data_IF_196593807123
#
_entry.id   IF_196593807123
#
_cell.length_a   1.000
_cell.length_b   1.000
_cell.length_c   1.000
_cell.angle_alpha   90.00
_cell.angle_beta   90.00
_cell.angle_gamma   90.00
#
_symmetry.space_group_name_H-M   'P 1'
#
loop_
_entity.id
_entity.type
_entity.pdbx_description
1 polymer ?
#
# COMPACT_ATOMS: atom_id res chain seq x y z
N UNK A 1 -7.68 -2.06 12.89
CA UNK A 1 -6.62 -2.57 11.87
C UNK A 1 -5.55 -1.52 12.60
N UNK A 2 -4.33 -2.29 12.88
CA UNK A 2 -3.56 -1.13 13.83
C UNK A 2 -2.27 -1.35 12.31
N UNK A 3 -1.84 0.44 12.46
CA UNK A 3 -0.65 0.76 11.71
C UNK A 3 0.37 -0.11 11.57
N UNK A 4 0.99 -0.86 12.57
CA UNK A 4 1.93 -1.75 13.12
C UNK A 4 1.59 -2.97 11.94
N UNK A 5 0.75 -3.39 12.55
CA UNK A 5 0.36 -4.50 10.86
C UNK A 5 0.13 -4.28 9.65
N UNK A 6 -0.60 -3.08 9.35
CA UNK A 6 -0.62 -2.39 7.93
C UNK A 6 0.72 -2.38 6.97
N UNK A 7 2.18 -1.98 7.86
CA UNK A 7 3.34 -2.44 7.43
C UNK A 7 3.91 -3.84 6.37
N UNK A 8 3.29 -4.10 7.24
CA UNK A 8 3.46 -5.82 6.26
C UNK A 8 2.70 -5.50 4.78
N UNK A 9 1.78 -4.97 4.53
CA UNK A 9 1.49 -4.36 3.10
C UNK A 9 2.81 -4.29 2.43
N UNK A 10 4.22 -3.62 2.74
CA UNK A 10 4.93 -3.37 1.66
C UNK A 10 6.22 -4.15 1.46
N UNK A 11 5.83 -5.39 2.09
CA UNK A 11 7.02 -6.65 1.84
C UNK A 11 6.03 -7.62 1.02
N UNK A 12 4.65 -7.28 0.77
CA UNK A 12 4.00 -8.14 -0.25
C UNK A 12 4.94 -8.46 -1.66
N UNK A 13 5.41 -9.41 -1.87
CA UNK A 13 5.90 -9.02 -3.62
C UNK A 13 4.83 -8.59 -4.47
N UNK A 14 3.72 -8.73 -4.40
CA UNK A 14 2.52 -8.71 -5.34
C UNK A 14 2.09 -7.15 -5.18
N UNK A 15 2.49 -6.45 -4.60
CA UNK A 15 1.75 -5.25 -3.82
C UNK A 15 1.81 -4.11 -4.92
N UNK A 16 0.51 -4.02 -4.96
CA UNK A 16 0.19 -2.74 -6.57
C UNK A 16 0.44 -1.23 -5.47
N UNK A 17 1.15 -0.57 -6.14
CA UNK A 17 1.47 0.78 -5.89
C UNK A 17 0.93 1.83 -6.88
N UNK A 18 0.28 2.93 -6.29
CA UNK A 18 -0.58 3.62 -7.48
C UNK A 18 -0.53 5.08 -6.81
N UNK A 19 -0.04 6.25 -7.25
CA UNK A 19 0.03 7.37 -7.29
C UNK A 19 -1.75 7.77 -7.34
N UNK A 20 -1.81 8.34 -6.27
CA UNK A 20 -3.40 9.02 -6.21
C UNK A 20 -3.18 10.28 -6.21
N UNK A 21 -2.98 10.82 -5.67
CA UNK A 21 -3.15 12.13 -5.79
C UNK A 21 -1.94 13.17 -4.99
N UNK A 22 -2.03 14.76 -5.43
CA UNK A 22 -1.41 15.35 -4.85
C UNK A 22 -2.24 16.19 -4.12
N UNK A 23 -1.48 16.83 -2.85
CA UNK A 23 -2.42 17.10 -2.01
C UNK A 23 -1.18 18.25 -0.68
N UNK A 24 -1.06 19.51 -0.80
CA UNK A 24 -0.67 20.24 -0.02
C UNK A 24 1.47 20.10 -0.75
N UNK A 25 1.07 19.99 -2.03
CA UNK A 25 2.73 19.55 -2.62
C UNK A 25 2.98 17.92 -1.96
N UNK A 26 2.50 17.33 -1.11
CA UNK A 26 2.94 16.22 -0.97
C UNK A 26 2.20 15.13 -1.92
N UNK A 27 2.94 13.85 -2.39
CA UNK A 27 2.11 12.75 -2.95
C UNK A 27 1.80 11.62 -2.18
N UNK A 28 0.56 12.09 -2.32
CA UNK A 28 -0.47 10.59 -1.90
C UNK A 28 -0.11 9.38 -2.85
N UNK A 29 -0.32 7.96 -2.32
CA UNK A 29 -0.14 6.68 -2.93
C UNK A 29 -0.77 6.30 -2.08
N UNK A 30 -1.86 5.39 -3.09
CA UNK A 30 -2.94 4.19 -2.52
C UNK A 30 -1.80 2.78 -3.12
N UNK A 31 -1.76 1.73 -1.45
CA UNK A 31 -1.50 0.78 -1.93
C UNK A 31 -2.19 -0.87 -1.51
N UNK A 32 -2.06 -1.26 -2.45
CA UNK A 32 -3.11 -2.48 -2.40
C UNK A 32 -2.33 -3.85 -2.39
N UNK A 33 -2.26 -4.45 -1.06
CA UNK A 33 -1.25 -6.01 -0.51
C UNK A 33 -1.92 -6.82 0.04
N UNK A 34 -0.97 -7.83 0.49
CA UNK A 34 -1.46 -8.99 0.85
C UNK A 34 -0.98 -9.22 2.16
N UNK A 35 -1.54 -9.37 3.48
CA UNK A 35 -1.28 -9.79 4.76
C UNK A 35 -1.43 -10.91 4.85
N UNK A 36 -0.90 -11.60 6.61
CA UNK A 36 -0.89 -12.55 7.03
C UNK A 36 -1.31 -13.73 5.84
N UNK A 37 -1.29 -13.58 4.82
CA UNK A 37 -1.42 -14.95 3.59
C UNK A 37 -2.93 -14.43 3.35
N UNK A 38 -3.90 -13.93 3.33
CA UNK A 38 -5.37 -14.03 3.18
C UNK A 38 -5.94 -12.48 3.10
N UNK A 39 -5.05 -11.65 3.86
CA UNK A 39 -5.93 -10.14 4.09
C UNK A 39 -5.34 -9.02 3.11
N UNK A 40 -6.02 -8.63 2.27
CA UNK A 40 -5.96 -8.00 1.38
C UNK A 40 -6.33 -6.25 1.60
N UNK A 41 -5.21 -5.97 2.40
CA UNK A 41 -5.35 -4.21 2.84
C UNK A 41 -4.94 -2.62 1.23
N UNK A 42 -5.88 -1.64 1.81
CA UNK A 42 -5.93 -0.42 1.00
C UNK A 42 -5.18 -0.04 1.92
N UNK A 43 -3.68 0.69 1.65
CA UNK A 43 -3.14 1.46 2.55
C UNK A 43 -2.93 3.21 1.73
N UNK A 44 -3.54 4.28 2.46
CA UNK A 44 -3.07 5.52 1.69
C UNK A 44 -1.80 6.18 2.52
N UNK A 45 -0.79 6.54 1.91
CA UNK A 45 1.02 6.76 2.83
C UNK A 45 0.76 8.07 1.70
N UNK A 46 2.48 8.51 2.08
CA UNK A 46 3.15 9.41 1.45
C UNK A 46 4.55 8.72 1.54
N UNK A 47 5.10 9.26 0.92
CA UNK A 47 6.98 8.75 1.04
C UNK A 47 7.62 10.11 0.84
N UNK A 48 8.32 10.19 1.86
CA UNK A 48 9.37 11.48 1.81
C UNK A 48 10.64 10.95 2.06
N UNK A 49 12.02 11.45 1.26
CA UNK A 49 13.13 11.45 1.68
C UNK A 49 13.53 12.18 2.96
N UNK A 50 14.48 11.30 3.22
CA UNK A 50 15.08 12.04 4.66
C UNK A 50 16.70 12.00 4.30
N UNK A 51 17.31 13.08 4.62
CA UNK A 51 19.09 13.35 4.65
C UNK A 51 19.96 11.37 4.72
N UNK A 52 20.34 11.30 3.69
CA UNK A 52 21.10 9.86 3.86
C UNK A 52 20.51 9.02 3.30
N UNK A 53 19.20 9.23 2.46
CA UNK A 53 18.89 7.93 1.54
C UNK A 53 18.00 7.41 1.78
N UNK A 54 17.58 7.68 2.98
CA UNK A 54 16.10 7.25 3.91
C UNK A 54 14.71 7.24 3.20
N UNK A 55 14.29 6.72 2.52
CA UNK A 55 13.01 6.46 2.56
C UNK A 55 11.86 6.30 3.96
N UNK A 56 11.26 7.28 3.69
CA UNK A 56 10.02 7.61 5.10
C UNK A 56 8.69 7.17 4.62
N UNK A 57 7.99 6.42 4.88
CA UNK A 57 6.83 6.10 4.81
C UNK A 57 5.59 6.68 5.81
N UNK A 58 5.05 7.32 5.69
CA UNK A 58 4.21 7.93 6.68
C UNK A 58 2.92 7.45 6.08
N UNK A 59 1.81 6.37 6.95
CA UNK A 59 0.39 5.49 7.05
C UNK A 59 -0.35 6.67 6.80
N UNK A 60 -1.24 6.90 6.57
CA UNK A 60 -2.58 8.00 6.31
C UNK A 60 -3.28 7.39 6.92
N UNK A 61 -4.12 6.15 6.31
CA UNK A 61 -5.20 5.48 6.71
C UNK A 61 -4.98 4.19 6.29
N UNK A 62 -5.78 3.07 6.78
CA UNK A 62 -6.13 1.81 6.39
C UNK A 62 -6.74 1.15 6.35
N UNK A 63 -7.70 0.29 5.21
CA UNK A 63 -8.62 -0.50 5.88
C UNK A 63 -8.73 -2.10 4.77
N UNK A 64 -9.38 -2.64 4.77
CA UNK A 64 -9.52 -3.96 4.17
C UNK A 64 -10.17 -3.46 2.87
N UNK A 65 -9.56 -4.19 1.69
CA UNK A 65 -9.87 -4.12 0.59
C UNK A 65 -11.23 -4.16 0.30
N UNK A 66 -11.77 -3.46 -0.60
CA UNK A 66 -13.25 -3.94 -0.82
C UNK A 66 -13.01 -5.23 -2.42
N UNK A 67 -14.33 -5.59 -2.86
CA UNK A 67 -14.75 -6.69 -3.59
C UNK A 67 -13.99 -6.45 -4.97
N UNK A 68 -13.96 -5.11 -5.48
CA UNK A 68 -13.17 -4.80 -6.89
C UNK A 68 -11.97 -4.53 -6.39
N UNK A 69 -11.33 -4.33 -5.65
CA UNK A 69 -9.63 -3.63 -5.23
C UNK A 69 -8.82 -5.36 -5.01
N UNK A 70 -9.91 -6.24 -4.33
CA UNK A 70 -9.31 -7.33 -4.34
C UNK A 70 -9.14 -8.33 -5.36
N UNK A 71 -10.08 -8.13 -5.97
CA UNK A 71 -10.12 -8.87 -7.20
C UNK A 71 -9.09 -8.47 -8.35
N UNK A 72 -8.85 -7.02 -8.10
CA UNK A 72 -7.44 -6.42 -9.02
C UNK A 72 -6.12 -6.88 -8.36
N UNK A 73 -6.30 -7.09 -7.08
CA UNK A 73 -4.84 -7.11 -6.67
C UNK A 73 -4.64 -8.97 -6.44
N UNK A 74 -5.51 -9.45 -6.90
CA UNK A 74 -5.78 -11.29 -6.96
C UNK A 74 -5.14 -11.48 -8.42
N UNK A 75 -5.89 -10.34 -9.72
CA UNK A 75 -5.27 -11.11 -10.97
C UNK A 75 -4.18 -10.47 -11.09
N UNK A 76 -3.97 -9.29 -10.68
CA UNK A 76 -2.36 -8.58 -10.99
C UNK A 76 -1.34 -9.82 -10.50
N UNK A 77 -1.60 -10.66 -9.07
CA UNK A 77 -0.49 -11.66 -8.37
C UNK A 77 -0.63 -12.72 -9.33
N UNK A 78 -1.98 -13.22 -10.08
CA UNK A 78 -1.83 -13.88 -11.17
C UNK A 78 -0.82 -14.08 -12.02
N UNK A 79 -0.93 -12.75 -12.60
CA UNK A 79 -0.03 -12.43 -13.60
C UNK A 79 1.29 -12.49 -13.42
N UNK A 80 2.41 -12.23 -12.08
CA UNK A 80 3.39 -12.17 -11.77
C UNK A 80 3.91 -13.45 -11.34
N UNK A 81 2.97 -13.83 -10.94
CA UNK A 81 3.38 -15.59 -10.03
C UNK A 81 3.57 -16.76 -11.30
#
# INVERSE_FOLDING_TARGET
>A
MSFELATRVFADPYALFEQDRIENEEYRWQTLGLIENHIVLMVAHSIRDKEGGTEVIRIISVRKADAKERRRYEQNRALQG
#
